data_IF_079571476043
#
_entry.id   IF_079571476043
#
_cell.length_a   1.000
_cell.length_b   1.000
_cell.length_c   1.000
_cell.angle_alpha   90.00
_cell.angle_beta   90.00
_cell.angle_gamma   90.00
#
_symmetry.space_group_name_H-M   'P 1'
#
loop_
_entity.id
_entity.type
_entity.pdbx_description
1 polymer ?
#
# COMPACT_ATOMS: atom_id res chain seq x y z
N UNK A 1 54.23 -14.77 -8.55
CA UNK A 1 54.16 -14.59 -7.17
C UNK A 1 52.86 -14.00 -6.90
N UNK A 2 51.81 -14.06 -6.96
CA UNK A 2 50.79 -13.44 -7.18
C UNK A 2 50.30 -12.90 -5.64
N UNK A 3 50.37 -12.07 -4.88
CA UNK A 3 50.24 -11.80 -3.58
C UNK A 3 48.47 -11.43 -3.11
N UNK A 4 47.88 -12.93 -2.68
CA UNK A 4 46.52 -12.55 -2.62
C UNK A 4 46.28 -11.83 -1.03
N UNK A 5 45.71 -10.34 -1.35
CA UNK A 5 45.34 -9.71 -0.31
C UNK A 5 44.71 -10.31 0.12
N UNK A 6 44.36 -10.83 1.70
CA UNK A 6 43.68 -11.31 2.75
C UNK A 6 42.62 -9.93 3.31
N UNK A 7 41.89 -9.79 3.03
CA UNK A 7 40.77 -8.61 3.25
C UNK A 7 40.36 -8.93 4.88
N UNK A 8 40.78 -8.31 5.34
CA UNK A 8 39.99 -8.77 7.09
C UNK A 8 38.39 -8.22 6.85
N UNK A 9 37.68 -9.33 7.96
CA UNK A 9 36.68 -9.62 8.37
C UNK A 9 36.17 -8.16 8.17
N UNK A 10 36.56 -7.12 9.26
CA UNK A 10 36.60 -6.03 9.68
C UNK A 10 36.42 -4.88 8.49
N UNK A 11 37.00 -5.19 8.02
CA UNK A 11 36.62 -4.14 6.81
C UNK A 11 35.61 -4.49 5.75
N UNK A 12 35.54 -5.88 5.08
CA UNK A 12 34.36 -6.43 4.07
C UNK A 12 32.79 -5.95 5.07
N UNK A 13 32.52 -6.01 7.04
CA UNK A 13 32.16 -5.32 7.58
C UNK A 13 31.20 -3.94 7.39
N UNK A 14 32.85 -3.12 7.48
CA UNK A 14 32.47 -1.31 7.15
C UNK A 14 32.44 -1.17 5.87
N UNK A 15 33.12 -1.92 4.77
CA UNK A 15 32.36 -1.56 3.91
C UNK A 15 30.75 -2.20 3.96
N UNK A 16 30.32 -2.66 4.36
CA UNK A 16 28.55 -3.61 4.15
C UNK A 16 27.81 -2.29 4.74
N UNK A 17 28.63 -2.08 6.21
CA UNK A 17 27.80 -1.30 6.75
C UNK A 17 27.61 0.40 6.05
N UNK A 18 28.93 1.15 5.73
CA UNK A 18 28.74 1.71 4.27
C UNK A 18 27.91 2.01 3.41
N UNK A 19 27.75 0.62 2.20
CA UNK A 19 26.88 0.41 1.69
C UNK A 19 25.12 0.45 1.92
N UNK A 20 25.23 -0.20 2.96
CA UNK A 20 23.92 -0.01 3.78
C UNK A 20 23.44 1.19 4.24
N UNK A 21 24.47 1.69 4.47
CA UNK A 21 24.35 3.35 4.78
C UNK A 21 23.32 4.22 3.65
N UNK A 22 24.03 4.03 2.36
CA UNK A 22 23.78 4.41 0.87
C UNK A 22 22.56 3.59 0.36
N UNK A 23 22.38 2.50 0.68
CA UNK A 23 21.17 2.05 0.19
C UNK A 23 20.12 2.86 -0.24
N UNK A 24 19.48 3.04 -1.71
CA UNK A 24 17.60 3.98 -1.77
C UNK A 24 17.01 3.73 -0.51
N UNK A 25 16.66 4.47 0.04
CA UNK A 25 15.25 4.12 1.27
C UNK A 25 14.28 4.81 0.83
N UNK A 26 12.76 4.45 1.15
CA UNK A 26 11.58 4.91 1.15
C UNK A 26 11.04 6.18 2.23
N UNK A 27 10.74 7.03 1.51
CA UNK A 27 10.43 8.35 2.58
C UNK A 27 9.09 8.78 2.04
N UNK A 28 8.83 10.10 2.80
CA UNK A 28 7.27 10.91 2.31
C UNK A 28 7.79 11.27 0.76
N UNK A 29 6.73 10.77 0.22
CA UNK A 29 6.44 10.95 -1.06
C UNK A 29 5.52 12.33 -1.29
N UNK A 30 4.37 12.33 -0.80
CA UNK A 30 3.51 14.05 -0.83
C UNK A 30 3.41 13.95 0.54
N UNK A 31 3.13 15.04 1.15
CA UNK A 31 2.84 15.25 2.53
C UNK A 31 1.35 16.33 2.43
N UNK A 32 0.61 16.02 3.17
CA UNK A 32 -0.74 16.94 2.64
C UNK A 32 -1.36 17.10 1.60
N UNK A 33 -0.78 16.48 0.79
CA UNK A 33 -0.97 16.35 -0.87
C UNK A 33 -0.08 17.00 -1.94
N UNK A 34 1.18 18.20 -1.12
CA UNK A 34 1.90 18.36 -1.93
C UNK A 34 3.12 17.47 -2.00
N UNK A 35 4.26 17.37 -2.95
CA UNK A 35 5.17 16.41 -3.01
C UNK A 35 6.07 17.39 -2.42
N UNK A 36 6.79 16.60 -1.45
CA UNK A 36 7.82 16.51 -0.53
C UNK A 36 8.92 17.65 -1.26
N UNK A 37 9.31 17.66 -2.54
CA UNK A 37 10.68 17.93 -2.79
C UNK A 37 10.26 19.52 -3.24
N UNK A 38 8.82 19.79 -3.38
CA UNK A 38 8.25 21.26 -3.66
C UNK A 38 7.87 21.84 -2.72
N UNK A 39 7.87 21.21 -1.90
CA UNK A 39 7.93 22.18 -0.62
C UNK A 39 8.81 23.21 0.09
N UNK A 40 8.96 24.08 0.64
CA UNK A 40 10.30 24.81 1.93
C UNK A 40 10.13 24.23 2.75
N UNK A 41 11.68 24.88 2.76
CA UNK A 41 11.56 24.40 4.37
C UNK A 41 10.63 24.89 6.00
N UNK A 42 10.83 26.13 5.09
CA UNK A 42 9.36 26.32 6.60
C UNK A 42 8.12 25.60 6.36
N UNK A 43 7.38 25.12 5.26
CA UNK A 43 6.05 24.33 4.92
C UNK A 43 6.29 23.33 5.98
N UNK A 44 7.76 22.05 5.43
CA UNK A 44 8.45 21.11 5.88
C UNK A 44 7.68 20.86 7.37
N UNK A 45 8.66 22.12 7.62
CA UNK A 45 8.65 22.20 9.06
C UNK A 45 7.09 22.46 10.12
N UNK A 46 6.42 23.73 9.01
CA UNK A 46 5.15 23.79 9.51
C UNK A 46 4.23 22.17 10.02
N UNK A 47 4.35 21.52 8.91
CA UNK A 47 3.52 19.95 8.85
C UNK A 47 4.12 19.39 9.79
N UNK A 48 5.79 19.47 9.91
CA UNK A 48 6.33 18.56 10.74
C UNK A 48 6.28 18.70 12.07
N UNK A 49 6.22 20.36 12.46
CA UNK A 49 5.60 20.39 13.52
C UNK A 49 3.94 20.58 14.41
N UNK A 50 3.38 20.62 13.47
CA UNK A 50 1.61 19.84 13.77
C UNK A 50 1.62 18.87 13.95
N UNK A 51 2.39 17.90 13.17
CA UNK A 51 2.21 16.55 13.32
C UNK A 51 2.25 16.29 14.58
N UNK A 52 3.79 16.20 15.22
CA UNK A 52 4.46 15.83 16.15
C UNK A 52 3.60 16.08 17.64
N UNK A 53 2.57 17.13 17.05
CA UNK A 53 1.76 17.53 18.47
C UNK A 53 0.98 16.59 18.70
N UNK A 54 0.34 16.34 20.22
CA UNK A 54 -0.13 15.42 20.43
C UNK A 54 -1.62 15.90 19.79
N UNK A 55 -2.56 14.34 19.47
CA UNK A 55 -3.24 14.24 18.52
C UNK A 55 -4.79 15.36 18.78
N UNK A 56 -5.13 15.77 20.10
CA UNK A 56 -5.96 16.28 20.44
C UNK A 56 -5.50 18.09 20.29
N UNK A 57 -4.27 18.25 20.23
CA UNK A 57 -3.79 20.00 19.84
C UNK A 57 -3.42 19.75 18.71
N UNK A 58 -3.56 19.04 17.84
CA UNK A 58 -3.47 19.18 16.32
C UNK A 58 -4.33 20.03 15.72
N UNK A 59 -4.66 21.02 14.90
CA UNK A 59 -4.81 21.91 14.25
C UNK A 59 -5.23 20.67 13.12
N UNK A 60 -6.77 20.64 12.63
CA UNK A 60 -6.91 20.15 11.41
C UNK A 60 -6.24 20.99 9.84
N UNK A 61 -5.75 19.98 9.20
CA UNK A 61 -4.91 19.87 7.96
C UNK A 61 -6.00 19.69 6.57
N UNK A 62 -5.64 20.82 5.54
CA UNK A 62 -6.47 20.79 4.32
C UNK A 62 -6.27 19.18 3.89
N UNK A 63 -7.10 18.63 2.99
CA UNK A 63 -7.39 17.55 2.22
C UNK A 63 -7.20 17.99 0.91
N UNK A 64 -6.71 18.13 -0.40
CA UNK A 64 -7.07 18.65 -2.06
C UNK A 64 -7.57 18.00 -2.91
N UNK A 65 -7.23 16.04 -2.01
CA UNK A 65 -8.08 15.35 -2.92
C UNK A 65 -9.31 14.71 -2.20
N UNK A 66 -10.22 15.56 -1.71
CA UNK A 66 -11.42 15.23 -1.33
C UNK A 66 -12.32 16.06 -2.24
N UNK A 67 -12.31 16.24 -3.08
CA UNK A 67 -12.67 17.59 -3.89
C UNK A 67 -14.28 17.53 -3.82
N UNK A 68 -15.12 16.67 -3.34
CA UNK A 68 -16.20 16.70 -3.09
C UNK A 68 -16.99 17.27 -1.61
N UNK A 69 -15.78 17.78 -1.49
CA UNK A 69 -16.45 18.11 0.39
C UNK A 69 -15.33 19.31 0.26
N UNK A 70 -16.73 20.73 0.36
CA UNK A 70 -15.60 21.85 0.95
C UNK A 70 -15.25 21.89 2.40
N UNK A 71 -14.19 22.36 1.87
CA UNK A 71 -13.29 22.47 3.32
C UNK A 71 -12.83 21.10 3.70
N UNK A 72 -12.52 19.84 2.96
CA UNK A 72 -12.34 18.84 3.21
C UNK A 72 -10.88 18.22 4.59
N UNK A 73 -10.85 17.86 5.47
CA UNK A 73 -10.16 17.97 6.37
C UNK A 73 -9.00 16.51 5.60
N UNK A 74 -7.67 16.26 6.32
CA UNK A 74 -7.08 15.28 5.85
C UNK A 74 -7.35 14.17 6.95
N UNK A 75 -7.91 13.17 7.21
CA UNK A 75 -8.03 12.15 7.89
C UNK A 75 -7.02 10.94 8.36
N UNK A 76 -6.13 11.14 7.38
CA UNK A 76 -4.75 9.99 7.68
C UNK A 76 -3.96 10.99 8.86
N UNK A 77 -3.65 9.98 9.86
CA UNK A 77 -2.49 10.55 11.17
C UNK A 77 -1.43 10.45 10.18
N UNK A 78 -0.24 11.56 10.35
CA UNK A 78 0.46 12.02 9.74
C UNK A 78 0.63 13.03 8.11
N UNK A 79 -0.74 13.00 8.00
CA UNK A 79 -0.78 13.13 6.90
C UNK A 79 0.27 12.88 5.42
N UNK A 80 0.64 11.47 5.33
CA UNK A 80 1.63 11.36 4.42
C UNK A 80 0.70 10.36 3.24
N UNK A 81 0.36 10.70 1.86
CA UNK A 81 -0.12 10.40 1.27
C UNK A 81 0.32 9.60 -0.19
N UNK A 82 1.84 9.46 -0.23
CA UNK A 82 2.60 8.68 -0.68
C UNK A 82 4.09 8.45 -0.35
N UNK A 83 4.44 7.57 -0.76
CA UNK A 83 5.91 7.12 -0.83
C UNK A 83 6.66 7.54 -1.74
N UNK A 84 7.80 7.85 -1.80
CA UNK A 84 8.72 8.11 -2.99
C UNK A 84 10.14 7.52 -2.77
N UNK A 85 11.14 6.87 -3.43
CA UNK A 85 12.09 5.99 -3.19
C UNK A 85 13.16 7.20 -3.05
N UNK A 86 14.30 7.43 -2.41
CA UNK A 86 15.46 8.30 -2.80
C UNK A 86 16.65 7.67 -2.26
N UNK A 87 17.95 8.45 -2.92
CA UNK A 87 19.01 7.86 -3.03
C UNK A 87 19.73 8.87 -2.34
N UNK A 88 20.48 8.72 -1.34
CA UNK A 88 21.89 8.87 -0.48
C UNK A 88 22.29 10.15 -1.63
N UNK A 89 22.63 11.81 -1.12
CA UNK A 89 23.46 12.69 -1.65
C UNK A 89 23.50 13.52 -0.36
N UNK A 90 24.72 14.33 -0.63
CA UNK A 90 25.32 14.84 -0.20
C UNK A 90 25.27 16.96 -0.21
N UNK A 91 24.28 17.76 1.05
CA UNK A 91 24.08 18.58 0.64
C UNK A 91 25.21 19.59 0.27
N UNK A 92 25.12 20.57 -0.53
CA UNK A 92 26.17 20.96 -0.92
C UNK A 92 26.78 22.32 0.15
N UNK A 93 25.86 22.88 0.12
CA UNK A 93 25.96 23.71 1.49
C UNK A 93 26.98 23.31 2.86
N UNK A 94 26.29 22.24 3.25
CA UNK A 94 26.35 22.07 4.66
C UNK A 94 26.69 20.97 4.92
N UNK A 95 27.29 19.87 3.87
CA UNK A 95 27.76 18.51 3.76
C UNK A 95 27.16 17.71 4.76
N UNK A 96 25.41 17.44 4.83
CA UNK A 96 24.98 16.65 5.37
C UNK A 96 23.87 15.97 4.57
N UNK A 97 23.47 15.03 4.99
CA UNK A 97 22.90 13.90 4.03
C UNK A 97 21.11 14.22 3.53
N UNK A 98 21.22 14.40 2.57
CA UNK A 98 20.08 14.93 1.52
C UNK A 98 19.86 13.73 0.97
N UNK A 99 18.23 13.69 0.79
CA UNK A 99 17.50 12.57 0.03
C UNK A 99 17.26 13.06 -1.59
N UNK A 100 17.77 12.28 -2.76
CA UNK A 100 17.53 12.58 -4.11
C UNK A 100 15.95 11.96 -4.76
N UNK A 101 15.28 11.78 -5.12
CA UNK A 101 14.71 11.09 -5.89
C UNK A 101 15.30 9.87 -6.56
N UNK A 102 14.89 8.63 -6.63
CA UNK A 102 15.92 7.66 -7.49
C UNK A 102 14.97 7.91 -9.25
N UNK A 103 15.68 8.22 -9.81
CA UNK A 103 15.15 8.03 -11.71
C UNK A 103 14.61 7.20 -12.01
N UNK A 104 13.82 7.18 -12.74
CA UNK A 104 13.14 6.48 -13.77
C UNK A 104 11.52 5.66 -12.76
N UNK A 105 11.38 4.66 -13.22
CA UNK A 105 9.96 3.58 -12.48
C UNK A 105 10.05 3.42 -11.37
N UNK A 106 11.51 3.37 -10.95
CA UNK A 106 11.36 2.99 -9.02
C UNK A 106 11.41 4.41 -8.27
N UNK A 107 11.52 5.72 -9.08
CA UNK A 107 11.18 6.99 -8.68
C UNK A 107 9.81 7.38 -8.33
N UNK A 108 8.62 6.45 -8.95
CA UNK A 108 7.52 7.08 -8.59
C UNK A 108 6.74 7.18 -7.63
N UNK A 109 5.60 7.99 -7.67
CA UNK A 109 5.30 8.10 -6.57
C UNK A 109 4.07 6.87 -5.86
N UNK A 110 4.22 6.32 -4.67
CA UNK A 110 3.22 4.51 -4.44
C UNK A 110 2.11 5.50 -3.35
N UNK A 111 1.36 5.30 -3.78
CA UNK A 111 -0.38 5.72 -2.87
C UNK A 111 -0.71 5.39 -1.92
N UNK A 112 -0.35 5.80 -0.40
CA UNK A 112 -0.83 5.25 0.82
C UNK A 112 -1.78 5.53 1.44
N UNK A 113 -3.09 6.70 0.50
CA UNK A 113 -4.08 7.20 1.09
C UNK A 113 -4.90 7.25 0.11
N UNK A 114 -6.13 6.68 0.15
CA UNK A 114 -7.46 6.27 -1.19
C UNK A 114 -7.69 7.43 -1.70
N UNK A 115 -7.97 8.45 -0.88
CA UNK A 115 -7.97 10.16 -1.28
C UNK A 115 -7.44 10.45 -2.22
N UNK A 116 -6.14 9.92 -2.36
CA UNK A 116 -4.71 10.57 -3.49
C UNK A 116 -5.53 10.37 -4.84
N UNK A 117 -6.38 9.44 -5.05
CA UNK A 117 -6.91 8.50 -6.25
C UNK A 117 -7.99 9.57 -6.57
N UNK A 118 -8.91 10.49 -5.85
CA UNK A 118 -10.02 10.96 -5.73
C UNK A 118 -9.58 12.45 -6.52
N UNK A 119 -8.53 12.78 -6.82
CA UNK A 119 -7.51 14.13 -6.93
C UNK A 119 -8.45 14.15 -8.65
N UNK A 120 -9.42 15.19 -8.81
CA UNK A 120 -9.84 16.02 -9.55
C UNK A 120 -11.21 15.34 -10.16
N UNK A 121 -11.76 13.79 -9.33
CA UNK A 121 -12.40 13.12 -9.44
C UNK A 121 -11.87 12.42 -11.02
N UNK A 122 -10.90 12.12 -11.26
CA UNK A 122 -10.59 11.86 -12.64
C UNK A 122 -10.78 10.61 -12.77
N UNK A 123 -9.98 9.76 -11.64
CA UNK A 123 -10.56 8.18 -12.02
C UNK A 123 -12.22 7.88 -12.26
N UNK A 124 -13.08 8.47 -11.40
CA UNK A 124 -14.31 8.61 -11.57
C UNK A 124 -15.32 8.67 -12.89
N UNK A 125 -14.38 9.96 -13.61
CA UNK A 125 -14.87 10.14 -15.22
C UNK A 125 -14.57 9.17 -16.02
N UNK A 126 -13.22 8.65 -16.23
CA UNK A 126 -12.44 7.54 -16.74
C UNK A 126 -13.23 6.10 -16.32
N UNK A 127 -13.40 5.92 -15.34
CA UNK A 127 -14.32 4.60 -14.93
C UNK A 127 -15.84 4.88 -15.77
N UNK A 128 -16.45 5.61 -15.57
CA UNK A 128 -17.86 6.17 -16.12
C UNK A 128 -17.75 5.98 -17.71
N UNK A 129 -16.74 6.61 -18.46
CA UNK A 129 -16.73 6.91 -20.09
C UNK A 129 -16.10 5.39 -20.27
N UNK A 130 -15.28 4.61 -19.47
CA UNK A 130 -15.10 3.06 -20.10
C UNK A 130 -16.01 2.30 -19.87
N UNK A 131 -16.90 2.04 -18.71
CA UNK A 131 -17.79 1.13 -18.21
C UNK A 131 -18.91 1.42 -18.67
N UNK A 132 -19.49 2.65 -18.54
CA UNK A 132 -21.00 2.98 -18.63
C UNK A 132 -20.76 4.19 -19.94
N UNK A 133 -19.83 4.09 -20.80
CA UNK A 133 -20.04 5.13 -21.77
C UNK A 133 -20.73 6.60 -21.25
N UNK A 134 -20.50 6.62 -20.46
CA UNK A 134 -20.98 8.17 -19.52
C UNK A 134 -19.90 9.17 -18.81
N UNK A 135 -19.13 9.77 -19.20
CA UNK A 135 -18.08 10.69 -18.46
C UNK A 135 -18.55 11.34 -17.61
N UNK A 136 -19.87 11.64 -17.11
CA UNK A 136 -20.36 12.30 -15.77
C UNK A 136 -20.94 11.35 -14.93
N UNK A 137 -20.62 10.51 -14.64
CA UNK A 137 -21.78 8.83 -13.67
C UNK A 137 -21.58 10.23 -12.65
N UNK A 138 -22.90 9.47 -11.83
CA UNK A 138 -23.07 9.71 -10.49
C UNK A 138 -22.47 9.12 -9.14
N UNK A 139 -21.53 9.15 -8.74
CA UNK A 139 -20.92 8.68 -7.78
C UNK A 139 -21.68 8.82 -6.10
N UNK A 140 -22.40 7.54 -5.69
CA UNK A 140 -22.85 7.39 -4.78
C UNK A 140 -21.70 6.45 -3.64
N UNK A 141 -21.54 6.46 -2.60
CA UNK A 141 -21.34 5.77 -1.85
C UNK A 141 -21.43 5.09 -0.83
N UNK A 142 -20.79 4.12 -0.45
CA UNK A 142 -20.96 3.10 0.48
C UNK A 142 -22.01 2.06 0.49
N UNK A 143 -22.65 1.23 -0.37
CA UNK A 143 -23.68 0.61 -0.45
C UNK A 143 -23.85 -0.96 0.15
N UNK A 144 -24.87 -1.28 0.74
CA UNK A 144 -24.71 -2.81 0.88
C UNK A 144 -25.16 -4.08 -0.39
N UNK A 145 -24.65 -4.93 -0.51
CA UNK A 145 -25.16 -5.60 -1.31
C UNK A 145 -24.93 -7.04 -0.24
N UNK A 146 -24.64 -7.77 0.40
CA UNK A 146 -24.78 -8.85 0.91
C UNK A 146 -25.72 -8.27 2.19
N UNK A 147 -26.90 -9.00 2.95
CA UNK A 147 -27.15 -9.09 4.54
C UNK A 147 -26.88 -10.44 5.14
N UNK A 148 -26.88 -10.18 6.25
CA UNK A 148 -26.38 -11.27 7.31
C UNK A 148 -27.37 -12.50 7.46
N UNK A 149 -26.91 -13.62 6.97
CA UNK A 149 -28.54 -14.44 7.73
C UNK A 149 -28.21 -14.98 8.89
N UNK A 150 -29.94 -14.84 9.75
CA UNK A 150 -29.99 -15.08 11.12
C UNK A 150 -29.22 -15.97 11.46
N UNK A 151 -28.55 -15.80 12.51
CA UNK A 151 -27.64 -16.77 13.66
C UNK A 151 -28.20 -17.16 15.01
N UNK A 152 -27.93 -17.76 15.70
CA UNK A 152 -28.41 -18.09 16.99
C UNK A 152 -27.94 -16.39 17.69
N UNK A 153 -27.01 -15.97 17.57
CA UNK A 153 -26.71 -14.35 18.29
C UNK A 153 -26.86 -13.07 17.17
N UNK A 154 -27.93 -13.14 16.68
CA UNK A 154 -28.12 -12.12 15.29
C UNK A 154 -29.50 -12.39 14.82
N UNK A 155 -30.70 -11.49 14.54
CA UNK A 155 -31.71 -11.66 13.85
C UNK A 155 -31.65 -11.82 12.71
N UNK A 156 -29.98 -11.94 12.04
CA UNK A 156 -30.38 -11.03 10.26
C UNK A 156 -30.69 -9.68 9.69
N UNK A 157 -29.96 -9.51 8.76
CA UNK A 157 -30.74 -8.43 7.58
C UNK A 157 -29.40 -7.56 7.98
N UNK A 158 -28.17 -7.28 8.72
CA UNK A 158 -27.12 -6.54 8.58
C UNK A 158 -26.73 -6.47 7.35
N UNK A 159 -25.91 -5.36 6.97
CA UNK A 159 -25.22 -5.63 5.63
C UNK A 159 -23.69 -6.03 6.39
N UNK A 160 -23.46 -7.20 5.89
CA UNK A 160 -22.24 -7.82 5.83
C UNK A 160 -21.23 -7.81 4.62
N UNK A 161 -21.68 -7.50 3.56
CA UNK A 161 -20.71 -7.00 2.25
C UNK A 161 -21.19 -5.23 1.98
N UNK A 162 -20.29 -4.75 1.89
CA UNK A 162 -20.35 -3.56 1.19
C UNK A 162 -19.61 -3.15 -0.11
N UNK A 163 -19.94 -2.31 -0.86
CA UNK A 163 -19.59 -1.86 -2.39
C UNK A 163 -18.94 -0.65 -1.80
N UNK A 164 -17.80 -0.18 -1.73
CA UNK A 164 -17.50 1.17 -1.38
C UNK A 164 -17.52 2.64 -2.22
N UNK A 165 -17.88 2.25 -3.76
CA UNK A 165 -18.39 3.23 -4.33
C UNK A 165 -18.58 2.67 -5.59
N UNK A 166 -19.98 3.01 -5.95
CA UNK A 166 -21.27 2.75 -6.89
C UNK A 166 -20.82 4.04 -8.10
N UNK A 167 -20.15 3.54 -9.41
CA UNK A 167 -21.03 4.91 -10.44
C UNK A 167 -22.11 4.56 -11.13
N UNK A 168 -23.54 5.13 -10.90
CA UNK A 168 -24.46 5.31 -11.67
C UNK A 168 -24.51 6.26 -12.95
N UNK A 169 -24.52 5.88 -14.14
CA UNK A 169 -25.44 6.51 -15.16
C UNK A 169 -25.59 7.81 -15.57
N UNK A 170 -25.68 8.88 -15.54
CA UNK A 170 -26.33 9.72 -15.26
C UNK A 170 -27.43 9.63 -16.93
N UNK A 171 -27.15 9.56 -17.79
CA UNK A 171 -28.16 8.98 -18.97
C UNK A 171 -29.01 8.56 -19.04
N UNK A 172 -29.14 7.25 -18.00
CA UNK A 172 -30.31 6.49 -18.00
C UNK A 172 -31.73 6.81 -18.23
N UNK A 173 -32.54 6.22 -18.45
CA UNK A 173 -33.64 7.05 -19.44
C UNK A 173 -34.66 6.62 -18.22
N UNK A 174 -35.53 7.41 -17.31
CA UNK A 174 -36.65 7.33 -16.95
C UNK A 174 -37.67 5.78 -17.22
N UNK A 175 -37.56 4.86 -16.34
CA UNK A 175 -38.30 3.38 -16.46
C UNK A 175 -37.00 2.21 -17.00
N UNK A 176 -36.00 2.66 -17.55
CA UNK A 176 -34.91 1.64 -17.99
C UNK A 176 -34.23 1.09 -16.53
N UNK A 177 -33.87 -0.08 -16.62
CA UNK A 177 -32.99 -0.85 -15.40
C UNK A 177 -31.75 0.16 -15.41
N UNK A 178 -31.41 0.50 -14.35
CA UNK A 178 -30.04 1.28 -13.70
C UNK A 178 -28.78 0.59 -14.45
N UNK A 179 -28.16 1.65 -15.24
CA UNK A 179 -26.87 1.58 -15.33
C UNK A 179 -25.93 1.85 -14.37
N UNK A 180 -25.19 0.68 -13.78
CA UNK A 180 -24.02 0.89 -12.98
C UNK A 180 -22.49 0.24 -12.86
N UNK A 181 -21.57 0.77 -12.23
CA UNK A 181 -20.33 -0.17 -11.94
C UNK A 181 -19.63 0.16 -10.39
N UNK A 182 -19.53 -1.03 -10.47
CA UNK A 182 -18.92 -0.93 -8.49
C UNK A 182 -17.50 -0.39 -9.08
N UNK A 183 -16.98 0.20 -7.86
CA UNK A 183 -15.65 0.46 -8.19
C UNK A 183 -15.03 0.66 -6.91
N UNK A 184 -13.59 0.05 -6.61
CA UNK A 184 -12.62 -0.54 -5.57
C UNK A 184 -10.96 0.45 -5.94
N UNK A 185 -11.05 1.78 -4.61
CA UNK A 185 -9.75 1.81 -5.01
C UNK A 185 -8.54 1.43 -4.02
N UNK A 186 -7.46 0.77 -4.45
CA UNK A 186 -6.74 0.00 -3.87
C UNK A 186 -5.39 0.81 -3.46
N UNK A 187 -5.06 1.58 -2.91
CA UNK A 187 -3.91 2.09 -1.87
C UNK A 187 -2.70 1.18 -1.50
N UNK A 188 -1.48 1.15 -1.04
CA UNK A 188 -0.56 0.84 -0.70
C UNK A 188 -0.70 1.07 0.68
N UNK A 189 -0.62 0.04 1.45
CA UNK A 189 0.19 -0.16 2.96
C UNK A 189 1.57 -0.19 2.67
N UNK A 190 2.50 0.23 3.51
CA UNK A 190 4.01 0.01 4.29
C UNK A 190 3.91 -1.13 5.25
N UNK A 191 5.41 -1.43 5.51
CA UNK A 191 6.12 -2.31 6.57
C UNK A 191 7.49 -1.57 6.41
N UNK A 192 7.45 -1.75 8.18
CA UNK A 192 8.72 -1.27 8.07
C UNK A 192 8.88 0.34 9.77
N UNK A 193 9.94 1.10 9.56
CA UNK A 193 9.99 1.66 10.56
C UNK A 193 8.87 3.35 10.13
N UNK A 194 8.04 3.58 11.32
CA UNK A 194 7.26 4.65 11.35
C UNK A 194 8.11 5.74 10.62
N UNK A 195 7.18 7.06 10.33
CA UNK A 195 8.04 8.07 10.42
C UNK A 195 8.38 9.30 10.86
N UNK A 196 8.28 8.80 12.44
CA UNK A 196 8.26 9.99 13.52
C UNK A 196 9.79 10.46 12.93
N UNK A 197 10.65 9.78 12.66
CA UNK A 197 11.92 10.09 12.94
C UNK A 197 12.26 11.63 11.95
N UNK A 198 11.49 10.97 11.13
CA UNK A 198 11.75 12.24 9.60
C UNK A 198 10.77 13.24 9.85
N UNK A 199 9.49 13.42 10.48
CA UNK A 199 8.85 14.27 11.34
C UNK A 199 9.72 15.14 12.29
N UNK A 200 10.39 14.57 13.02
CA UNK A 200 11.17 15.33 14.10
C UNK A 200 12.45 15.96 13.68
N UNK A 201 12.98 15.09 12.53
CA UNK A 201 14.35 15.81 11.60
C UNK A 201 13.78 16.90 10.65
N UNK A 202 12.46 17.02 10.18
CA UNK A 202 11.86 18.21 9.40
C UNK A 202 11.40 19.67 10.17
N UNK A 203 11.26 18.82 11.81
CA UNK A 203 10.46 20.10 12.38
C UNK A 203 11.95 20.95 13.03
N UNK A 204 13.21 20.76 13.07
CA UNK A 204 14.14 20.91 13.12
C UNK A 204 14.96 22.11 12.47
N UNK A 205 14.69 23.51 13.15
CA UNK A 205 15.02 24.93 12.44
C UNK A 205 16.11 25.13 11.32
N UNK A 206 17.24 24.29 11.86
CA UNK A 206 18.42 24.19 11.11
C UNK A 206 18.54 22.70 9.75
N UNK A 207 17.15 22.69 9.52
CA UNK A 207 17.11 21.53 8.45
C UNK A 207 15.84 22.47 7.66
N UNK A 208 16.18 22.96 6.32
CA UNK A 208 15.66 23.55 5.26
C UNK A 208 15.40 22.65 3.85
N UNK A 209 16.38 21.43 3.79
CA UNK A 209 16.56 20.48 2.61
C UNK A 209 16.20 18.89 2.88
N UNK A 210 15.68 18.23 1.95
CA UNK A 210 15.19 17.14 2.16
C UNK A 210 15.71 15.82 2.38
N UNK A 211 15.57 15.60 3.69
CA UNK A 211 16.80 14.72 4.63
C UNK A 211 16.42 13.41 3.76
N UNK A 212 17.54 12.43 3.98
CA UNK A 212 17.99 11.55 3.34
C UNK A 212 17.26 10.82 4.17
N UNK A 213 16.07 9.60 4.03
CA UNK A 213 15.27 8.77 4.93
C UNK A 213 16.06 7.61 5.74
N UNK A 214 15.92 7.91 6.91
CA UNK A 214 16.54 7.32 7.89
C UNK A 214 16.02 5.74 8.16
N UNK A 215 14.48 5.61 8.68
CA UNK A 215 13.77 4.33 8.19
C UNK A 215 14.22 3.63 7.55
N UNK A 216 13.83 2.51 7.50
CA UNK A 216 13.57 1.48 6.66
C UNK A 216 12.36 1.10 6.62
N UNK A 217 11.92 0.95 5.58
CA UNK A 217 10.38 1.15 4.67
C UNK A 217 10.25 0.47 3.83
N UNK A 218 9.20 0.09 3.49
CA UNK A 218 8.61 -0.80 1.63
C UNK A 218 7.11 -0.27 1.58
N UNK A 219 6.66 -0.36 0.11
CA UNK A 219 5.60 -0.54 0.22
C UNK A 219 5.21 -2.06 0.48
N UNK A 220 4.18 -2.25 0.89
CA UNK A 220 3.72 -3.91 1.20
C UNK A 220 2.81 -4.07 0.40
N UNK A 221 2.68 -4.64 -0.85
CA UNK A 221 2.18 -4.91 -1.40
C UNK A 221 1.10 -6.48 -1.28
N UNK A 222 2.05 -7.20 -0.57
CA UNK A 222 0.89 -8.65 0.04
C UNK A 222 0.43 -8.21 0.69
N UNK A 223 0.65 -7.28 1.45
CA UNK A 223 -0.68 -7.07 2.75
C UNK A 223 -2.00 -6.14 1.94
N UNK A 224 -1.19 -5.49 0.99
CA UNK A 224 -2.52 -4.46 0.08
C UNK A 224 -3.20 -5.51 -1.13
N UNK A 225 -2.43 -6.26 -1.63
CA UNK A 225 -3.22 -6.93 -3.04
C UNK A 225 -3.78 -8.76 -2.35
N UNK A 226 -2.89 -9.45 -2.32
CA UNK A 226 -3.37 -10.99 -1.44
C UNK A 226 -4.15 -10.94 -0.71
N UNK A 227 -3.63 -10.25 0.45
CA UNK A 227 -4.40 -10.45 2.06
C UNK A 227 -5.29 -9.56 1.90
N UNK A 228 -5.95 -8.54 1.18
CA UNK A 228 -6.92 -7.54 1.33
C UNK A 228 -7.80 -7.64 -0.33
N UNK A 229 -7.08 -6.83 -1.02
CA UNK A 229 -7.99 -6.60 -2.19
C UNK A 229 -8.31 -7.76 -2.83
N UNK A 230 -7.65 -9.13 -2.62
CA UNK A 230 -8.11 -10.64 -3.46
C UNK A 230 -9.05 -10.95 -2.43
N UNK A 231 -9.58 -11.15 -1.37
CA UNK A 231 -10.66 -11.45 -0.47
C UNK A 231 -12.15 -10.54 -1.25
N UNK A 232 -11.64 -9.30 -1.01
CA UNK A 232 -12.73 -8.71 -1.46
C UNK A 232 -12.77 -8.60 -2.76
N UNK A 233 -12.59 -8.87 -4.03
CA UNK A 233 -12.88 -9.30 -4.98
C UNK A 233 -13.65 -10.54 -5.10
N UNK A 234 -12.99 -11.62 -4.59
CA UNK A 234 -13.34 -12.92 -4.39
C UNK A 234 -14.71 -13.08 -4.02
N UNK A 235 -15.52 -11.87 -2.71
CA UNK A 235 -16.52 -12.06 -2.37
C UNK A 235 -17.45 -10.86 -3.27
N UNK A 236 -16.90 -9.52 -4.07
CA UNK A 236 -18.01 -9.02 -4.54
C UNK A 236 -18.09 -8.90 -5.83
N UNK A 237 -17.00 -9.72 -7.25
CA UNK A 237 -17.42 -9.78 -8.28
C UNK A 237 -18.18 -10.95 -8.74
N UNK A 238 -18.25 -12.40 -7.99
CA UNK A 238 -19.42 -13.11 -8.26
C UNK A 238 -20.58 -12.73 -8.20
N UNK A 239 -21.21 -11.71 -7.19
CA UNK A 239 -22.49 -11.45 -7.39
C UNK A 239 -22.08 -10.30 -8.67
N UNK A 240 -21.84 -9.17 -8.50
CA UNK A 240 -21.32 -8.34 -9.55
C UNK A 240 -21.79 -9.54 -11.04
N UNK A 241 -21.18 -10.00 -11.55
CA UNK A 241 -21.30 -10.72 -12.69
C UNK A 241 -22.49 -11.35 -12.98
N UNK A 242 -23.21 -12.06 -11.88
CA UNK A 242 -24.42 -12.33 -11.91
C UNK A 242 -25.55 -11.57 -12.04
N UNK A 243 -25.53 -10.28 -11.70
CA UNK A 243 -26.44 -8.97 -12.14
C UNK A 243 -25.61 -8.30 -13.54
N UNK A 244 -24.73 -9.01 -14.28
CA UNK A 244 -24.18 -8.38 -15.14
C UNK A 244 -23.39 -7.03 -14.77
N UNK A 245 -22.96 -6.53 -14.04
CA UNK A 245 -21.88 -5.32 -13.59
C UNK A 245 -21.13 -5.56 -13.81
N UNK A 246 -19.92 -4.99 -14.00
CA UNK A 246 -18.39 -4.95 -14.03
C UNK A 246 -18.00 -4.28 -12.49
N UNK A 247 -16.46 -4.55 -12.28
CA UNK A 247 -16.09 -4.21 -11.29
C UNK A 247 -15.07 -3.36 -11.47
N UNK A 248 -14.74 -1.79 -11.28
CA UNK A 248 -13.66 -1.08 -11.66
C UNK A 248 -12.58 -1.23 -10.52
N UNK A 249 -11.36 -1.55 -10.67
CA UNK A 249 -10.32 -1.62 -9.68
C UNK A 249 -9.07 -0.50 -10.41
N UNK A 250 -8.98 0.41 -8.84
CA UNK A 250 -7.82 1.44 -9.28
C UNK A 250 -7.42 1.45 -8.41
N UNK A 251 -5.78 1.57 -8.94
CA UNK A 251 -4.43 1.27 -8.60
C UNK A 251 -3.33 2.22 -9.58
N UNK A 252 -2.55 2.65 -8.48
CA UNK A 252 -1.21 3.04 -9.30
C UNK A 252 -0.21 2.35 -9.90
N UNK A 253 0.39 2.25 -10.37
CA UNK A 253 1.82 1.62 -11.60
C UNK A 253 2.14 0.83 -10.89
N UNK A 254 2.74 0.99 -10.05
CA UNK A 254 4.07 0.31 -8.81
C UNK A 254 3.34 -0.28 -8.22
N UNK A 255 2.21 -0.73 -7.64
CA UNK A 255 1.03 -1.93 -6.91
C UNK A 255 1.19 -2.30 -8.25
N UNK A 256 0.71 -2.48 -9.37
CA UNK A 256 0.10 -2.89 -10.74
C UNK A 256 1.10 -3.61 -11.06
N UNK A 257 2.09 -2.99 -11.32
CA UNK A 257 3.85 -3.68 -11.64
C UNK A 257 4.24 -4.79 -10.44
N UNK A 258 4.01 -4.46 -9.16
CA UNK A 258 4.24 -6.01 -7.83
C UNK A 258 3.34 -6.45 -7.99
N UNK A 259 2.16 -6.70 -8.67
CA UNK A 259 1.53 -8.25 -8.49
C UNK A 259 2.43 -8.82 -9.66
N UNK A 260 1.27 -10.35 -9.72
CA UNK A 260 1.72 -11.13 -11.03
C UNK A 260 0.83 -10.80 -11.98
N UNK A 261 1.55 -11.21 -13.23
CA UNK A 261 0.95 -11.29 -14.55
C UNK A 261 -0.20 -11.44 -14.25
N UNK A 262 -1.11 -10.70 -15.29
CA UNK A 262 -2.72 -10.91 -15.30
C UNK A 262 -2.54 -10.93 -17.10
N UNK A 263 -3.13 -11.63 -17.48
CA UNK A 263 -3.80 -11.74 -18.91
C UNK A 263 -4.77 -10.99 -19.07
N UNK A 264 -4.78 -9.77 -20.28
CA UNK A 264 -5.58 -9.42 -20.63
C UNK A 264 -6.50 -10.14 -21.05
N UNK A 265 -7.46 -9.37 -21.39
CA UNK A 265 -8.82 -10.12 -21.68
C UNK A 265 -8.97 -9.06 -23.39
N UNK A 266 -9.43 -9.38 -24.17
CA UNK A 266 -9.34 -8.00 -25.41
C UNK A 266 -10.46 -7.09 -25.12
N UNK A 267 -11.58 -7.67 -25.19
CA UNK A 267 -13.07 -6.75 -24.78
C UNK A 267 -13.98 -6.69 -23.58
N UNK A 268 -14.24 -5.80 -23.52
CA UNK A 268 -14.84 -5.71 -21.81
C UNK A 268 -16.18 -6.57 -21.42
N UNK A 269 -16.75 -7.03 -22.73
CA UNK A 269 -17.75 -7.81 -22.15
C UNK A 269 -17.68 -8.99 -22.09
N UNK A 270 -16.21 -9.46 -22.61
CA UNK A 270 -15.57 -10.77 -21.36
C UNK A 270 -14.86 -10.79 -19.82
N UNK A 271 -15.25 -9.56 -19.68
CA UNK A 271 -14.42 -9.23 -18.52
C UNK A 271 -15.24 -9.02 -17.36
N UNK A 272 -14.76 -9.33 -16.05
CA UNK A 272 -15.64 -9.22 -15.20
C UNK A 272 -14.60 -7.88 -14.11
N UNK A 273 -13.66 -7.60 -14.63
CA UNK A 273 -12.73 -6.68 -13.78
C UNK A 273 -11.89 -5.77 -14.84
N UNK A 274 -12.19 -4.29 -14.97
CA UNK A 274 -11.48 -3.67 -15.61
C UNK A 274 -10.94 -2.95 -14.25
N UNK A 275 -9.29 -3.00 -14.60
CA UNK A 275 -8.51 -2.39 -13.95
C UNK A 275 -7.90 -1.08 -14.46
N UNK A 276 -8.03 -0.25 -13.91
CA UNK A 276 -7.70 1.57 -14.13
C UNK A 276 -6.39 1.72 -13.05
N UNK A 277 -5.03 1.65 -14.21
CA UNK A 277 -3.69 2.00 -13.52
C UNK A 277 -3.45 3.51 -13.98
N UNK A 278 -3.05 4.05 -12.74
CA UNK A 278 -2.42 5.78 -12.98
C UNK A 278 -1.40 5.38 -12.71
N UNK A 279 -0.86 6.65 -13.09
CA UNK A 279 0.83 7.21 -12.30
C UNK A 279 0.12 8.71 -12.07
N UNK A 280 1.08 9.36 -11.16
CA UNK A 280 1.82 10.24 -10.94
C UNK A 280 2.66 11.21 -11.39
N UNK A 281 2.20 12.37 -12.31
CA UNK A 281 3.35 13.08 -12.89
C UNK A 281 3.68 14.42 -12.18
N UNK A 282 4.81 15.04 -12.33
CA UNK A 282 5.24 16.22 -11.78
C UNK A 282 4.84 17.12 -12.86
N UNK A 283 4.41 18.22 -12.71
CA UNK A 283 4.05 19.19 -13.20
C UNK A 283 5.00 20.39 -13.07
N UNK A 284 5.42 20.74 -14.11
CA UNK A 284 6.81 22.24 -14.10
C UNK A 284 5.45 23.61 -13.32
N UNK A 285 5.99 24.06 -12.35
CA UNK A 285 5.35 25.22 -11.46
C UNK A 285 4.58 24.91 -10.46
N UNK A 286 3.80 23.63 -10.29
CA UNK A 286 2.77 23.39 -9.47
C UNK A 286 3.67 22.32 -8.13
N UNK A 287 2.90 22.47 -6.73
CA UNK A 287 3.68 21.56 -5.44
C UNK A 287 3.01 20.10 -5.85
N UNK A 288 2.19 19.87 -6.37
CA UNK A 288 1.14 18.81 -6.38
C UNK A 288 2.24 17.96 -7.74
N UNK A 289 1.97 16.37 -7.86
CA UNK A 289 1.49 16.08 -8.46
C UNK A 289 0.30 15.68 -9.36
N UNK A 290 -0.18 15.33 -10.48
CA UNK A 290 -0.69 15.18 -10.97
C UNK A 290 -1.11 13.61 -11.46
N UNK A 291 -2.75 13.13 -11.44
CA UNK A 291 -2.78 11.85 -11.45
C UNK A 291 -3.40 11.48 -13.40
N UNK A 292 -2.75 10.86 -13.96
CA UNK A 292 -2.47 10.85 -15.19
C UNK A 292 -2.73 9.28 -15.23
N UNK A 293 -3.97 8.94 -16.52
CA UNK A 293 -4.53 7.50 -16.97
C UNK A 293 -2.71 6.81 -17.54
N UNK A 294 -3.54 6.15 -17.06
CA UNK A 294 -1.96 5.03 -17.72
C UNK A 294 -2.52 3.93 -18.79
N UNK A 295 -3.34 2.64 -18.04
CA UNK A 295 -3.92 1.93 -19.10
C UNK A 295 -5.11 1.22 -18.12
N UNK A 296 -5.93 1.05 -18.74
CA UNK A 296 -7.05 0.20 -18.68
C UNK A 296 -6.74 -1.46 -18.68
N UNK A 297 -6.71 -2.55 -17.86
CA UNK A 297 -6.41 -3.92 -18.07
C UNK A 297 -8.06 -4.69 -17.88
N UNK A 298 -8.33 -5.10 -19.12
CA UNK A 298 -9.43 -6.31 -18.62
C UNK A 298 -9.42 -7.60 -18.02
N UNK A 299 -9.74 -8.06 -16.77
CA UNK A 299 -9.43 -9.77 -16.77
C UNK A 299 -10.77 -10.06 -16.12
N UNK A 300 -10.33 -11.55 -15.90
CA UNK A 300 -11.71 -12.42 -15.51
C UNK A 300 -11.13 -12.29 -13.62
N UNK A 301 -12.20 -12.63 -12.93
CA UNK A 301 -12.39 -13.16 -11.46
C UNK A 301 -10.59 -13.92 -11.47
N UNK A 302 -10.69 -15.03 -12.10
CA UNK A 302 -9.77 -15.73 -11.95
C UNK A 302 -8.49 -15.58 -12.08
N UNK A 303 -8.41 -14.91 -13.45
CA UNK A 303 -6.95 -14.17 -13.94
C UNK A 303 -6.62 -13.21 -12.54
N UNK A 304 -7.56 -12.67 -12.20
CA UNK A 304 -7.13 -11.34 -11.02
C UNK A 304 -6.59 -12.32 -9.91
N UNK A 305 -7.01 -13.51 -9.55
CA UNK A 305 -6.76 -13.78 -8.42
C UNK A 305 -5.55 -14.61 -8.68
N UNK A 306 -5.55 -15.22 -9.92
CA UNK A 306 -3.85 -15.83 -10.13
C UNK A 306 -2.79 -15.06 -10.22
N UNK A 307 -3.25 -13.68 -10.78
CA UNK A 307 -1.67 -12.45 -10.44
C UNK A 307 -1.90 -11.93 -8.95
N UNK A 308 -2.87 -11.79 -8.13
CA UNK A 308 -2.63 -11.48 -6.70
C UNK A 308 -2.22 -11.92 -5.94
N UNK A 309 -2.12 -13.12 -6.02
CA UNK A 309 -1.56 -14.76 -5.93
C UNK A 309 -0.04 -14.25 -5.45
N UNK A 310 0.38 -13.84 -6.96
CA UNK A 310 1.43 -13.20 -6.79
C UNK A 310 3.21 -13.80 -6.38
N UNK A 311 2.93 -15.39 -6.24
CA UNK A 311 3.50 -16.60 -6.27
C UNK A 311 3.54 -17.61 -7.08
N UNK A 312 4.67 -18.17 -7.88
CA UNK A 312 4.92 -19.58 -8.74
C UNK A 312 4.99 -20.41 -7.43
N UNK A 313 4.33 -21.52 -7.13
CA UNK A 313 4.80 -22.65 -6.17
C UNK A 313 5.84 -23.45 -6.92
N UNK A 314 6.70 -23.53 -5.82
CA UNK A 314 8.21 -24.12 -6.41
C UNK A 314 7.59 -26.06 -6.37
N UNK A 315 8.68 -26.56 -7.27
CA UNK A 315 8.76 -27.95 -6.74
C UNK A 315 8.24 -28.55 -6.13
N UNK A 316 8.11 -29.58 -5.55
CA UNK A 316 7.44 -30.51 -4.74
C UNK A 316 8.84 -30.76 -4.04
N UNK A 317 9.75 -31.29 -4.88
CA UNK A 317 11.26 -31.31 -4.35
C UNK A 317 11.74 -30.46 -4.12
N UNK A 318 11.88 -29.45 -4.50
CA UNK A 318 12.66 -28.12 -4.08
C UNK A 318 12.01 -27.86 -2.25
N UNK A 319 10.65 -28.03 -2.53
CA UNK A 319 10.18 -27.43 -1.07
C UNK A 319 9.86 -28.58 0.34
N UNK A 320 10.48 -30.19 -0.49
CA UNK A 320 10.79 -31.06 0.38
C UNK A 320 11.92 -31.08 0.99
N UNK A 321 13.08 -30.51 -0.30
CA UNK A 321 14.46 -30.09 0.45
C UNK A 321 14.43 -29.02 1.59
N UNK A 322 13.61 -28.17 0.84
CA UNK A 322 13.77 -26.70 2.51
C UNK A 322 12.92 -27.27 3.42
N UNK A 323 12.22 -28.50 3.75
CA UNK A 323 11.51 -29.14 4.57
C UNK A 323 12.80 -29.81 5.23
N UNK A 324 13.31 -30.84 4.99
CA UNK A 324 13.97 -31.75 5.02
C UNK A 324 15.48 -30.61 6.31
N UNK A 325 16.17 -29.78 4.89
CA UNK A 325 17.35 -28.62 6.02
C UNK A 325 16.50 -28.11 7.07
N UNK A 326 14.87 -27.51 7.16
CA UNK A 326 14.63 -27.43 8.96
C UNK A 326 14.59 -28.66 9.50
N UNK A 327 13.95 -29.91 9.27
CA UNK A 327 13.50 -31.11 9.84
C UNK A 327 15.16 -31.13 10.59
N UNK A 328 16.19 -31.38 10.38
CA UNK A 328 17.20 -31.39 10.74
C UNK A 328 17.98 -30.97 11.71
N UNK A 329 17.33 -29.69 12.14
CA UNK A 329 17.78 -28.29 13.50
C UNK A 329 16.53 -28.57 14.06
N UNK A 330 15.60 -29.56 14.03
CA UNK A 330 14.08 -29.27 15.40
C UNK A 330 13.90 -30.64 15.63
N UNK A 331 13.98 -30.66 16.94
CA UNK A 331 13.76 -31.36 17.72
C UNK A 331 11.92 -31.88 17.34
N UNK A 332 12.32 -33.73 17.49
CA UNK A 332 10.90 -34.37 17.25
C UNK A 332 9.74 -33.73 18.50
N UNK A 333 8.67 -33.63 17.89
CA UNK A 333 7.57 -33.43 19.35
C UNK A 333 7.18 -34.05 20.37
N UNK A 334 8.18 -34.94 20.44
CA UNK A 334 8.27 -36.24 21.82
C UNK A 334 7.50 -35.41 23.39
N UNK A 335 6.44 -36.10 23.91
CA UNK A 335 6.03 -36.15 25.07
C UNK A 335 6.67 -35.31 26.24
N UNK A 336 6.17 -34.47 27.19
CA UNK A 336 6.79 -33.94 28.42
C UNK A 336 7.69 -35.09 29.30
N UNK A 337 8.74 -34.97 29.30
CA UNK A 337 9.88 -35.93 30.06
C UNK A 337 9.13 -36.07 31.52
N UNK A 338 8.15 -37.04 32.21
CA UNK A 338 8.24 -37.14 33.25
C UNK A 338 9.27 -37.63 34.13
N UNK A 339 10.18 -36.80 34.44
CA UNK A 339 11.00 -37.77 35.34
C UNK A 339 11.51 -37.11 37.00
N UNK A 340 10.67 -37.40 37.60
CA UNK A 340 10.72 -37.63 39.67
C UNK A 340 10.78 -39.10 39.00
N UNK A 341 12.43 -39.87 39.34
CA UNK A 341 12.81 -40.82 40.12
C UNK A 341 13.49 -40.55 41.15
N UNK A 342 12.94 -39.94 42.36
CA UNK A 342 13.77 -40.12 43.72
C UNK A 342 13.79 -41.15 44.01
N UNK A 343 14.45 -42.33 44.18
CA UNK A 343 15.13 -42.88 45.14
C UNK A 343 15.62 -42.63 46.45
N UNK A 344 15.25 -43.19 47.32
CA UNK A 344 15.56 -42.14 48.81
C UNK A 344 17.30 -42.41 49.50
N UNK A 345 17.37 -41.90 50.15
CA UNK A 345 18.42 -42.08 51.46
C UNK A 345 17.87 -41.92 53.11
N UNK A 346 17.61 -42.65 53.73
CA UNK A 346 17.09 -42.93 54.87
C UNK A 346 18.85 -42.15 55.65
N UNK A 347 18.25 -41.47 56.80
CA UNK A 347 18.68 -41.65 58.48
C UNK A 347 18.59 -40.55 58.97
N UNK A 348 17.74 -40.74 60.49
CA UNK A 348 18.13 -40.08 61.52
C UNK A 348 18.18 -38.45 61.92
N UNK A 349 17.12 -37.79 62.86
CA UNK A 349 17.31 -38.02 64.07
C UNK A 349 16.87 -37.16 64.92
N UNK A 350 16.00 -37.49 65.98
CA UNK A 350 15.79 -36.75 67.11
C UNK A 350 15.88 -35.01 67.59
N UNK A 351 15.49 -34.48 67.67
CA UNK A 351 14.61 -34.38 69.21
C UNK A 351 13.66 -33.01 68.83
#
# INVERSE_FOLDING_TARGET
MICFVKLTNAFLLNMDRKFKELTPRFGIGEWFGDNLIQLSGHERQHHASEVLKPKKDRKAQPCPFQARKQGAVCSKDGGVCSLRLYSYDVHPDNGRATGVPVSGKQGELRATCPYRFHEDLEIFRWVGETILGDPEPMLVGEVGFLEASASTDSEGGDDVGRIDMVLVSSKTSAGAPMDWAALEIQAVYFSGNAMRGEFEAFADNAVDWVIFPTGRRRPDYRSSGPKRLMPQLQIKVPTLRRWGKKMAVVVDRAFFDSIGEMDNVADISNADIAWFIVRFEEVEGEKRTRIVRDEVRFTTLERSVEGLTGGKPVALSIFENRISGKAMLTTPLAEPRNTLSLKGSEEDASN
#
